data_IF_781159644521
#
_entry.id   IF_781159644521
#
_cell.length_a   1.000
_cell.length_b   1.000
_cell.length_c   1.000
_cell.angle_alpha   90.00
_cell.angle_beta   90.00
_cell.angle_gamma   90.00
#
_symmetry.space_group_name_H-M   'P 1'
#
loop_
_entity.id
_entity.type
_entity.pdbx_description
1 polymer ?
#
# COMPACT_ATOMS: atom_id res chain seq x y z
N UNK A 1 32.63 27.38 -64.03
CA UNK A 1 32.32 25.97 -62.82
C UNK A 1 32.98 26.38 -61.38
N UNK A 2 32.12 27.21 -60.86
CA UNK A 2 32.37 26.58 -58.82
C UNK A 2 30.92 26.46 -58.50
N UNK A 3 30.25 25.61 -58.22
CA UNK A 3 28.90 25.34 -57.42
C UNK A 3 28.94 26.47 -55.50
N UNK A 4 28.63 26.84 -55.74
CA UNK A 4 28.90 27.53 -54.02
C UNK A 4 27.54 26.73 -53.61
N UNK A 5 27.42 25.51 -53.05
CA UNK A 5 26.53 24.64 -52.29
C UNK A 5 26.36 25.79 -50.42
N UNK A 6 25.39 26.55 -50.68
CA UNK A 6 25.12 27.03 -49.19
C UNK A 6 24.14 25.78 -48.39
N UNK A 7 25.75 25.58 -47.04
CA UNK A 7 24.85 24.80 -46.44
C UNK A 7 23.85 25.35 -45.35
N UNK A 8 22.73 24.80 -46.20
CA UNK A 8 21.60 25.16 -44.78
C UNK A 8 21.89 24.27 -44.16
N UNK A 9 22.48 24.93 -42.63
CA UNK A 9 22.09 24.91 -41.15
C UNK A 9 20.83 24.29 -41.10
N UNK A 10 20.73 22.99 -40.37
CA UNK A 10 19.80 22.62 -40.02
C UNK A 10 18.63 23.68 -38.52
N UNK A 11 17.64 24.25 -38.83
CA UNK A 11 16.70 25.41 -37.69
C UNK A 11 16.82 23.98 -36.52
N UNK A 12 17.78 23.87 -35.90
CA UNK A 12 17.82 23.10 -34.46
C UNK A 12 16.96 23.56 -33.39
N UNK A 13 16.71 24.77 -33.48
CA UNK A 13 15.26 25.54 -32.24
C UNK A 13 14.47 25.68 -32.05
N UNK A 14 13.66 24.85 -33.86
CA UNK A 14 12.17 24.63 -33.68
C UNK A 14 12.10 23.19 -32.72
N UNK A 15 13.14 22.10 -33.17
CA UNK A 15 12.63 21.20 -32.71
C UNK A 15 12.72 21.39 -31.06
N UNK A 16 13.51 22.26 -30.55
CA UNK A 16 13.87 22.42 -28.96
C UNK A 16 12.77 22.67 -28.41
N UNK A 17 11.99 23.74 -28.74
CA UNK A 17 10.64 24.69 -28.81
C UNK A 17 9.53 23.44 -28.47
N UNK A 18 9.68 22.29 -29.21
CA UNK A 18 8.61 21.49 -29.71
C UNK A 18 8.81 20.69 -28.41
N UNK A 19 9.92 20.30 -28.29
CA UNK A 19 10.21 18.80 -26.88
C UNK A 19 10.14 19.51 -25.51
N UNK A 20 10.36 21.26 -25.39
CA UNK A 20 10.08 22.23 -24.15
C UNK A 20 8.41 21.84 -24.15
N UNK A 21 7.76 22.19 -25.01
CA UNK A 21 6.60 22.56 -24.86
C UNK A 21 5.83 20.87 -24.52
N UNK A 22 6.29 19.61 -24.91
CA UNK A 22 5.67 18.18 -24.54
C UNK A 22 6.21 18.65 -23.26
N UNK A 23 6.96 18.45 -22.73
CA UNK A 23 7.65 18.57 -21.75
C UNK A 23 6.59 19.36 -20.55
N UNK A 24 6.03 20.55 -20.76
CA UNK A 24 5.20 21.21 -19.68
C UNK A 24 4.33 20.59 -19.77
N UNK A 25 3.77 20.43 -20.94
CA UNK A 25 2.30 19.22 -21.23
C UNK A 25 2.35 18.00 -20.12
N UNK A 26 3.43 17.08 -20.31
CA UNK A 26 3.35 16.27 -19.28
C UNK A 26 3.54 16.42 -18.16
N UNK A 27 4.27 17.82 -17.18
CA UNK A 27 4.16 18.75 -16.14
C UNK A 27 3.22 18.86 -16.02
N UNK A 28 1.96 19.06 -16.69
CA UNK A 28 0.47 19.65 -16.59
C UNK A 28 -0.22 18.29 -16.31
N UNK A 29 -0.14 17.65 -16.88
CA UNK A 29 -1.01 16.54 -16.51
C UNK A 29 -0.40 15.62 -15.39
N UNK A 30 0.59 15.90 -14.93
CA UNK A 30 0.51 14.86 -13.32
C UNK A 30 0.23 15.84 -12.86
N UNK A 31 0.51 17.00 -12.90
CA UNK A 31 0.05 18.15 -11.64
C UNK A 31 -1.33 18.02 -11.44
N UNK A 32 -2.26 18.23 -12.67
CA UNK A 32 -3.72 17.75 -12.76
C UNK A 32 -3.89 16.60 -11.61
N UNK A 33 -3.09 15.23 -12.00
CA UNK A 33 -3.30 14.02 -11.36
C UNK A 33 -3.21 14.24 -9.65
N UNK A 34 -1.82 14.57 -9.22
CA UNK A 34 -1.75 15.14 -7.94
C UNK A 34 -2.59 15.94 -7.33
N UNK A 35 -3.62 17.13 -7.84
CA UNK A 35 -4.34 17.57 -7.24
C UNK A 35 -5.73 16.84 -7.37
N UNK A 36 -5.92 16.11 -8.63
CA UNK A 36 -7.27 14.95 -7.94
C UNK A 36 -6.71 14.37 -6.94
N UNK A 37 -5.35 13.31 -7.14
CA UNK A 37 -5.68 12.60 -5.64
C UNK A 37 -5.23 13.42 -4.36
N UNK A 38 -4.98 14.71 -4.04
CA UNK A 38 -4.65 15.32 -3.05
C UNK A 38 -5.92 15.97 -2.35
N UNK A 39 -6.53 16.61 -3.53
CA UNK A 39 -8.31 17.35 -3.49
C UNK A 39 -9.03 15.96 -3.64
N UNK A 40 -9.18 14.97 -2.78
CA UNK A 40 -10.72 14.33 -3.09
C UNK A 40 -11.61 14.93 -2.99
N UNK A 41 -13.02 14.62 -3.63
CA UNK A 41 -14.09 15.38 -3.47
C UNK A 41 -14.45 14.90 -1.85
N UNK A 42 -15.18 15.34 -1.31
CA UNK A 42 -15.96 15.01 -0.04
C UNK A 42 -16.48 13.46 -0.69
N UNK A 43 -16.12 12.18 -0.10
CA UNK A 43 -15.33 10.64 -0.83
C UNK A 43 -16.94 10.71 -0.74
N UNK A 44 -17.38 9.70 -1.72
CA UNK A 44 -18.31 8.17 -1.83
C UNK A 44 -17.54 6.95 -1.42
N UNK A 45 -16.04 7.04 -0.92
CA UNK A 45 -15.07 6.30 -0.02
C UNK A 45 -15.64 6.12 1.22
N UNK A 46 -15.11 5.10 2.05
CA UNK A 46 -15.86 4.98 3.35
C UNK A 46 -14.44 5.84 3.87
N UNK A 47 -15.36 6.30 5.16
CA UNK A 47 -14.67 7.16 6.22
C UNK A 47 -13.00 7.17 7.27
N UNK A 48 -12.38 7.72 7.41
CA UNK A 48 -11.10 6.86 8.25
C UNK A 48 -12.01 6.13 9.09
N UNK A 49 -12.82 6.34 10.20
CA UNK A 49 -13.67 6.09 10.98
C UNK A 49 -14.29 4.70 10.55
N UNK A 50 -15.01 3.97 9.41
CA UNK A 50 -15.03 3.20 8.14
C UNK A 50 -13.85 2.09 8.46
N UNK A 51 -12.83 3.10 8.02
CA UNK A 51 -11.27 1.98 7.67
C UNK A 51 -10.92 1.25 9.09
N UNK A 52 -10.74 2.52 10.77
CA UNK A 52 -10.64 1.81 11.33
C UNK A 52 -11.78 0.91 12.10
N UNK A 53 -12.99 0.92 12.04
CA UNK A 53 -13.83 -0.54 12.50
C UNK A 53 -13.59 -1.50 11.65
N UNK A 54 -13.35 -1.74 10.43
CA UNK A 54 -12.71 -2.62 9.32
C UNK A 54 -11.32 -3.38 10.26
N UNK A 55 -10.93 -2.69 10.47
CA UNK A 55 -9.33 -3.18 10.84
C UNK A 55 -9.14 -3.78 12.64
N UNK A 56 -10.30 -2.48 12.99
CA UNK A 56 -10.35 -3.32 14.52
C UNK A 56 -10.97 -5.07 14.41
N UNK A 57 -12.14 -4.78 13.51
CA UNK A 57 -13.23 -6.20 13.04
C UNK A 57 -12.07 -7.40 12.55
N UNK A 58 -11.19 -7.04 11.77
CA UNK A 58 -10.36 -8.64 11.23
C UNK A 58 -9.44 -8.82 12.14
N UNK A 59 -8.58 -7.93 13.71
CA UNK A 59 -7.74 -8.26 14.07
C UNK A 59 -8.21 -8.92 14.88
N UNK A 60 -9.33 -8.96 15.39
CA UNK A 60 -10.45 -9.48 16.25
C UNK A 60 -10.72 -10.87 15.61
N UNK A 61 -11.21 -10.92 14.43
CA UNK A 61 -10.91 -12.37 14.17
C UNK A 61 -10.12 -13.20 13.77
N UNK A 62 -8.64 -12.78 14.15
CA UNK A 62 -7.54 -13.23 14.11
C UNK A 62 -7.24 -13.95 15.61
N UNK A 63 -7.75 -13.63 16.47
CA UNK A 63 -7.79 -13.51 17.71
C UNK A 63 -7.37 -15.59 18.21
N UNK A 64 -8.62 -16.22 17.95
CA UNK A 64 -8.54 -17.61 18.05
C UNK A 64 -7.77 -18.14 17.53
N UNK A 65 -6.84 -17.61 16.20
CA UNK A 65 -5.74 -18.16 15.08
C UNK A 65 -4.51 -18.48 15.84
N UNK A 66 -4.21 -17.29 16.15
CA UNK A 66 -3.33 -16.77 17.20
C UNK A 66 -3.01 -17.71 18.66
N UNK A 67 -4.45 -17.76 19.06
CA UNK A 67 -4.54 -18.43 20.12
C UNK A 67 -3.68 -20.15 20.04
N UNK A 68 -4.86 -20.53 18.72
CA UNK A 68 -4.28 -21.76 18.09
C UNK A 68 -2.90 -22.51 17.97
N UNK A 69 -1.94 -20.75 17.04
CA UNK A 69 -0.52 -21.07 16.89
C UNK A 69 -0.24 -21.22 18.27
N UNK A 70 -0.44 -20.35 19.57
CA UNK A 70 0.33 -20.27 20.88
C UNK A 70 0.27 -21.65 21.56
N UNK A 71 -1.15 -22.49 21.29
CA UNK A 71 -0.92 -23.66 21.86
C UNK A 71 -0.23 -24.49 21.14
N UNK A 72 -0.45 -24.95 19.63
CA UNK A 72 0.60 -25.68 19.18
C UNK A 72 1.98 -25.24 19.27
N UNK A 73 2.36 -24.63 19.34
CA UNK A 73 3.90 -24.15 19.60
C UNK A 73 4.18 -24.26 20.78
N UNK A 74 4.09 -23.64 21.76
CA UNK A 74 3.79 -24.42 23.48
C UNK A 74 4.45 -25.92 23.77
N UNK A 75 2.80 -26.75 23.08
CA UNK A 75 2.97 -28.34 22.67
C UNK A 75 4.09 -28.78 21.97
N UNK A 76 4.45 -28.25 20.83
CA UNK A 76 5.78 -28.59 20.01
C UNK A 76 6.98 -28.49 20.70
N UNK A 77 7.24 -27.13 21.62
CA UNK A 77 8.30 -26.92 22.61
C UNK A 77 8.52 -27.80 23.57
N UNK A 78 7.10 -28.32 24.47
CA UNK A 78 7.39 -29.43 25.53
C UNK A 78 7.65 -30.65 25.12
N UNK A 79 7.20 -30.86 23.75
CA UNK A 79 8.02 -32.60 23.13
C UNK A 79 9.43 -32.07 22.94
N UNK A 80 9.45 -31.01 22.46
CA UNK A 80 10.98 -31.09 22.26
C UNK A 80 11.95 -30.68 23.57
N UNK A 81 11.65 -30.06 24.72
CA UNK A 81 12.30 -30.15 25.61
C UNK A 81 12.20 -31.60 26.72
N UNK A 82 11.58 -32.49 26.13
CA UNK A 82 11.08 -33.84 26.73
C UNK A 82 10.29 -33.68 27.77
N UNK A 83 9.28 -32.64 27.92
CA UNK A 83 8.62 -32.39 28.75
C UNK A 83 7.09 -33.04 28.96
N UNK A 84 6.32 -33.02 29.34
CA UNK A 84 4.90 -33.65 29.06
C UNK A 84 4.43 -32.17 28.67
N UNK A 85 3.51 -32.68 27.44
CA UNK A 85 2.56 -31.81 26.70
C UNK A 85 1.83 -31.14 27.73
N UNK A 86 1.53 -30.04 27.75
CA UNK A 86 0.36 -29.38 28.66
C UNK A 86 -0.75 -28.93 27.33
N UNK A 87 -1.87 -29.81 27.89
CA UNK A 87 -3.19 -30.47 27.29
C UNK A 87 -4.01 -28.99 27.92
N UNK A 88 -4.30 -27.87 27.30
CA UNK A 88 -5.42 -26.57 27.84
C UNK A 88 -6.19 -26.99 27.03
N UNK A 89 -7.30 -27.72 28.56
CA UNK A 89 -8.65 -27.53 27.78
C UNK A 89 -9.15 -26.40 27.43
N UNK A 90 -9.95 -25.75 26.84
CA UNK A 90 -10.62 -24.34 26.97
C UNK A 90 -11.90 -24.15 27.77
N UNK A 91 -11.86 -24.22 28.67
CA UNK A 91 -12.22 -23.97 29.82
C UNK A 91 -12.92 -21.95 30.05
N UNK A 92 -13.85 -21.94 29.02
CA UNK A 92 -14.15 -20.41 28.98
C UNK A 92 -14.13 -20.39 30.54
N UNK A 93 -12.97 -18.83 30.42
CA UNK A 93 -13.16 -17.97 31.39
C UNK A 93 -14.12 -16.99 31.05
N UNK A 94 -15.20 -17.05 30.42
CA UNK A 94 -16.34 -16.09 30.26
C UNK A 94 -16.64 -15.20 31.53
N UNK A 95 -16.44 -13.75 30.94
CA UNK A 95 -16.45 -12.96 32.40
C UNK A 95 -17.49 -12.73 32.63
N UNK A 96 -17.89 -13.18 34.06
CA UNK A 96 -19.36 -12.74 34.68
C UNK A 96 -19.12 -13.51 36.06
N UNK A 97 -18.20 -12.05 36.31
CA UNK A 97 -18.13 -11.85 38.25
C UNK A 97 -18.86 -10.64 38.21
N UNK A 98 -20.05 -10.46 39.00
CA UNK A 98 -20.97 -9.80 39.59
C UNK A 98 -19.64 -8.76 40.06
#
# INVERSE_FOLDING_TARGET
MTMSETARRPDITAGQDDDIRERLRMIEDKLSLIIEILSPKESDGPTLDEILGRLVTLIAAQSPLLRRIDLTTGRILDIQEGRTPRTSSPEEKDGTGV
#
